data_IF_600519658880
#
_entry.id   IF_600519658880
#
_cell.length_a   1.000
_cell.length_b   1.000
_cell.length_c   1.000
_cell.angle_alpha   90.00
_cell.angle_beta   90.00
_cell.angle_gamma   90.00
#
_symmetry.space_group_name_H-M   'P 1'
#
loop_
_entity.id
_entity.type
_entity.pdbx_description
1 polymer ?
#
# COMPACT_ATOMS: atom_id res chain seq x y z
N UNK A 1 -7.19 -60.99 -39.30
CA UNK A 1 -7.69 -60.10 -37.65
C UNK A 1 -6.77 -59.65 -36.97
N UNK A 2 -6.12 -58.28 -36.82
CA UNK A 2 -5.15 -57.84 -35.99
C UNK A 2 -6.09 -56.68 -35.33
N UNK A 3 -5.99 -56.67 -34.24
CA UNK A 3 -6.79 -55.49 -32.83
C UNK A 3 -5.83 -55.01 -32.58
N UNK A 4 -6.20 -53.57 -32.89
CA UNK A 4 -5.10 -52.49 -32.65
C UNK A 4 -5.97 -52.11 -31.50
N UNK A 5 -5.06 -51.88 -30.04
CA UNK A 5 -5.91 -51.12 -28.77
C UNK A 5 -5.34 -50.11 -28.86
N UNK A 6 -6.17 -49.20 -28.97
CA UNK A 6 -6.11 -47.56 -28.50
C UNK A 6 -5.97 -47.57 -27.43
N UNK A 7 -5.13 -46.85 -27.30
CA UNK A 7 -3.87 -46.25 -25.94
C UNK A 7 -4.82 -44.79 -26.22
N UNK A 8 -5.88 -44.50 -25.21
CA UNK A 8 -6.27 -43.30 -24.65
C UNK A 8 -5.25 -42.41 -24.27
N UNK A 9 -4.61 -41.59 -24.54
CA UNK A 9 -3.38 -40.77 -23.56
C UNK A 9 -4.25 -39.67 -23.37
N UNK A 10 -5.17 -39.32 -22.24
CA UNK A 10 -5.60 -38.38 -21.40
C UNK A 10 -4.14 -37.37 -20.80
N UNK A 11 -4.10 -36.82 -21.78
CA UNK A 11 -3.16 -35.49 -21.49
C UNK A 11 -4.01 -34.22 -20.83
N UNK A 12 -4.46 -34.75 -19.89
CA UNK A 12 -5.14 -33.60 -18.94
C UNK A 12 -3.74 -32.07 -18.96
N UNK A 13 -3.62 -31.44 -19.93
CA UNK A 13 -2.74 -29.75 -19.87
C UNK A 13 -4.04 -29.13 -18.48
N UNK A 14 -3.44 -29.20 -17.05
CA UNK A 14 -3.51 -28.47 -16.07
C UNK A 14 -3.04 -27.04 -16.72
N UNK A 15 -3.50 -25.86 -17.07
CA UNK A 15 -3.34 -24.79 -18.07
C UNK A 15 -3.10 -24.03 -16.62
N UNK A 16 -2.11 -24.36 -15.83
CA UNK A 16 -1.52 -23.11 -15.10
C UNK A 16 -1.70 -21.49 -15.88
N UNK A 17 -2.46 -21.29 -15.10
CA UNK A 17 -2.88 -19.83 -15.57
C UNK A 17 -1.57 -18.92 -14.77
N UNK A 18 -0.84 -18.79 -15.99
CA UNK A 18 0.22 -17.72 -15.34
C UNK A 18 0.07 -16.39 -15.44
N UNK A 19 -0.17 -15.70 -14.05
CA UNK A 19 -0.45 -14.58 -13.83
C UNK A 19 0.77 -13.63 -13.38
N UNK A 20 0.94 -13.01 -14.15
CA UNK A 20 2.15 -11.80 -14.53
C UNK A 20 2.02 -10.78 -13.56
N UNK A 21 2.72 -11.22 -12.06
CA UNK A 21 2.93 -10.18 -10.93
C UNK A 21 4.22 -9.89 -10.83
N UNK A 22 4.85 -8.88 -10.27
CA UNK A 22 5.48 -8.75 -9.70
C UNK A 22 6.14 -8.97 -8.62
N UNK A 23 5.40 -7.86 -7.34
CA UNK A 23 5.07 -7.95 -6.17
C UNK A 23 5.07 -9.35 -5.41
N UNK A 24 5.79 -9.68 -4.63
CA UNK A 24 5.78 -10.55 -3.44
C UNK A 24 5.43 -10.76 -2.20
N UNK A 25 5.23 -11.87 -1.69
CA UNK A 25 4.64 -11.73 -0.37
C UNK A 25 5.65 -10.72 1.06
N UNK A 26 6.87 -11.48 0.26
CA UNK A 26 8.32 -10.36 1.20
C UNK A 26 8.37 -8.78 0.93
N UNK A 27 7.73 -8.18 -0.16
CA UNK A 27 7.73 -7.19 -0.59
C UNK A 27 6.17 -6.59 0.50
N UNK A 28 5.12 -7.20 0.25
CA UNK A 28 4.38 -6.75 1.00
C UNK A 28 4.70 -6.69 2.51
N UNK A 29 5.35 -7.82 2.92
CA UNK A 29 5.88 -7.47 4.33
C UNK A 29 6.60 -6.63 4.46
N UNK A 30 7.48 -6.09 3.49
CA UNK A 30 8.50 -5.05 3.76
C UNK A 30 7.90 -3.93 3.55
N UNK A 31 7.13 -3.55 3.21
CA UNK A 31 6.01 -2.06 2.83
C UNK A 31 5.08 -2.21 3.92
N UNK A 32 4.62 -3.64 4.58
CA UNK A 32 3.98 -3.48 5.70
C UNK A 32 5.22 -2.86 7.02
N UNK A 33 6.24 -3.26 6.92
CA UNK A 33 7.10 -2.95 8.00
C UNK A 33 7.19 -1.55 8.06
N UNK A 34 7.13 -1.02 6.73
CA UNK A 34 7.78 0.22 6.16
C UNK A 34 6.46 1.16 6.97
N UNK A 35 5.54 0.88 6.37
CA UNK A 35 4.13 1.28 7.03
C UNK A 35 3.17 1.85 8.52
N UNK A 36 3.80 0.99 9.27
CA UNK A 36 4.31 0.38 10.38
C UNK A 36 5.23 1.81 11.22
N UNK A 37 6.46 1.36 10.57
CA UNK A 37 7.34 2.33 11.07
C UNK A 37 7.19 4.04 11.05
N UNK A 38 6.53 3.96 9.73
CA UNK A 38 6.08 5.58 9.52
C UNK A 38 4.92 6.12 10.49
N UNK A 39 4.04 5.00 10.87
CA UNK A 39 2.60 5.31 11.91
C UNK A 39 2.95 5.72 13.14
N UNK A 40 4.30 4.35 13.98
CA UNK A 40 5.10 5.07 14.78
C UNK A 40 5.26 6.30 15.40
N UNK A 41 6.25 6.81 13.96
CA UNK A 41 7.09 7.93 14.09
C UNK A 41 5.98 9.19 13.71
N UNK A 42 5.01 8.75 13.45
CA UNK A 42 3.53 10.48 12.81
C UNK A 42 2.97 10.20 14.29
N UNK A 43 2.60 9.17 15.00
CA UNK A 43 2.25 9.05 16.55
C UNK A 43 2.80 9.27 17.53
N UNK A 44 4.29 9.59 17.36
CA UNK A 44 4.76 9.65 18.28
C UNK A 44 5.23 11.62 18.11
N UNK A 45 4.96 12.26 16.98
CA UNK A 45 5.00 13.79 17.39
C UNK A 45 3.85 13.97 18.11
N UNK A 46 4.06 15.15 19.25
CA UNK A 46 3.60 16.15 19.79
C UNK A 46 3.47 17.23 19.49
N UNK A 47 2.56 18.08 19.35
CA UNK A 47 2.35 19.49 19.00
C UNK A 47 2.94 20.19 20.96
N UNK A 48 4.02 21.34 20.55
CA UNK A 48 4.26 22.32 22.01
C UNK A 48 3.51 22.72 22.79
N UNK A 49 2.04 22.42 22.35
CA UNK A 49 1.18 22.57 22.93
C UNK A 49 0.72 22.20 24.13
N UNK A 50 1.30 20.88 24.72
CA UNK A 50 0.87 19.83 25.69
C UNK A 50 2.01 20.28 26.99
N UNK A 51 2.54 21.28 26.65
CA UNK A 51 3.68 21.81 27.55
C UNK A 51 3.16 22.98 28.56
N UNK A 52 3.42 22.88 30.14
CA UNK A 52 2.51 23.98 30.53
C UNK A 52 2.72 25.49 30.06
N UNK A 53 0.85 26.16 29.86
CA UNK A 53 0.63 27.42 29.61
C UNK A 53 1.63 28.84 30.07
N UNK A 54 2.33 28.68 31.45
CA UNK A 54 3.19 29.84 31.20
C UNK A 54 4.65 29.62 30.52
N UNK A 55 5.04 28.74 29.51
CA UNK A 55 6.04 28.74 28.18
C UNK A 55 5.60 28.71 26.80
N UNK A 56 4.48 28.99 26.52
CA UNK A 56 3.52 28.89 25.20
C UNK A 56 3.99 29.96 24.26
N UNK A 57 4.80 31.06 25.12
CA UNK A 57 4.94 32.59 24.53
C UNK A 57 6.05 32.40 23.77
N UNK A 58 6.65 31.37 23.29
CA UNK A 58 8.28 32.00 22.74
C UNK A 58 8.72 30.99 22.02
N UNK A 59 7.87 29.74 21.67
CA UNK A 59 8.15 29.22 20.42
C UNK A 59 7.34 29.11 19.54
N UNK A 60 7.66 29.83 18.36
CA UNK A 60 6.74 29.58 17.41
C UNK A 60 5.96 28.76 16.64
N UNK A 61 4.66 28.99 16.70
CA UNK A 61 3.53 28.22 16.78
C UNK A 61 3.71 27.17 15.26
N UNK A 62 4.37 28.50 14.33
CA UNK A 62 4.22 27.96 12.67
C UNK A 62 6.01 27.03 12.66
N UNK A 63 6.73 27.04 13.40
CA UNK A 63 8.18 26.42 13.44
C UNK A 63 7.91 24.81 13.85
N UNK A 64 6.98 24.67 14.32
CA UNK A 64 6.32 23.24 15.15
C UNK A 64 5.55 22.39 13.82
N UNK A 65 4.62 23.31 13.25
CA UNK A 65 3.56 22.93 12.17
C UNK A 65 4.46 22.44 11.38
N UNK A 66 5.58 23.41 10.53
CA UNK A 66 6.39 23.02 9.49
C UNK A 66 7.16 21.99 9.84
N UNK A 67 8.07 21.72 11.21
CA UNK A 67 8.83 21.04 11.19
C UNK A 67 7.74 19.10 11.67
N UNK A 68 6.74 19.47 12.38
CA UNK A 68 6.05 17.93 11.66
C UNK A 68 5.41 17.80 10.51
N UNK A 69 5.27 18.94 9.87
CA UNK A 69 5.01 18.67 8.43
C UNK A 69 5.84 18.16 7.58
N UNK A 70 7.49 18.43 7.71
CA UNK A 70 8.51 17.43 7.52
C UNK A 70 8.33 16.38 7.34
N UNK A 71 8.31 16.03 8.71
CA UNK A 71 8.16 14.62 9.20
C UNK A 71 7.45 13.69 8.50
N UNK A 72 6.30 14.51 8.58
CA UNK A 72 4.81 13.46 8.17
C UNK A 72 5.04 13.10 6.19
N UNK A 73 5.08 14.05 5.57
CA UNK A 73 5.54 14.45 4.28
C UNK A 73 6.87 13.32 3.63
N UNK A 74 7.55 13.68 4.92
CA UNK A 74 9.49 12.74 4.53
C UNK A 74 8.21 11.10 4.59
N UNK A 75 8.13 10.75 5.77
CA UNK A 75 7.61 9.53 5.94
C UNK A 75 6.59 8.83 5.24
N UNK A 76 5.66 9.62 4.18
CA UNK A 76 4.95 9.33 3.26
C UNK A 76 5.78 8.92 1.63
N UNK A 77 6.47 10.08 1.98
CA UNK A 77 7.38 10.39 0.43
C UNK A 77 8.42 9.08 0.07
N UNK A 78 8.98 8.68 1.63
CA UNK A 78 9.67 7.31 1.77
C UNK A 78 8.99 6.07 1.50
N UNK A 79 7.94 5.76 1.75
CA UNK A 79 6.59 4.96 1.48
C UNK A 79 6.64 4.91 -0.03
N UNK A 80 6.30 6.28 -0.62
CA UNK A 80 5.76 6.03 -1.81
C UNK A 80 7.03 5.73 -3.24
N UNK A 81 8.22 6.16 -2.63
CA UNK A 81 9.54 5.60 -3.12
C UNK A 81 9.62 4.22 -3.01
N UNK A 82 9.62 3.83 -2.12
CA UNK A 82 9.59 2.20 -2.29
C UNK A 82 8.40 1.16 -2.76
N UNK A 83 7.16 1.94 -2.76
CA UNK A 83 6.03 1.79 -3.62
C UNK A 83 6.70 1.89 -5.13
N UNK A 84 6.88 3.25 -5.31
CA UNK A 84 7.35 3.14 -7.09
C UNK A 84 8.44 2.53 -7.77
N UNK A 85 9.51 2.06 -6.52
CA UNK A 85 10.22 1.31 -6.67
C UNK A 85 10.34 -0.43 -7.27
N UNK A 86 9.23 -0.86 -6.17
CA UNK A 86 8.35 -1.86 -6.77
C UNK A 86 7.61 -2.02 -7.97
N UNK A 87 7.07 -0.58 -8.38
CA UNK A 87 6.34 -1.07 -9.44
C UNK A 87 6.95 -0.57 -10.98
N UNK A 88 8.36 -0.36 -10.51
CA UNK A 88 9.05 0.13 -12.03
C UNK A 88 10.15 -1.50 -12.40
N UNK A 89 9.75 -2.23 -11.28
CA UNK A 89 10.37 -3.55 -12.04
C UNK A 89 9.59 -4.17 -13.32
N UNK A 90 10.17 -4.80 -14.33
CA UNK A 90 9.79 -5.40 -15.67
C UNK A 90 8.86 -6.42 -14.93
N UNK A 91 7.24 -6.42 -15.62
CA UNK A 91 6.73 -7.58 -15.10
C UNK A 91 7.47 -9.15 -15.61
N UNK A 92 7.28 -9.89 -14.23
CA UNK A 92 7.59 -11.32 -14.97
C UNK A 92 6.46 -12.03 -14.08
N UNK A 93 6.40 -13.65 -15.44
CA UNK A 93 5.80 -14.59 -14.65
C UNK A 93 6.16 -15.30 -13.45
N UNK A 94 4.70 -15.43 -12.44
CA UNK A 94 4.65 -15.93 -10.80
C UNK A 94 4.13 -17.08 -11.15
N UNK A 95 4.62 -18.22 -10.75
CA UNK A 95 3.82 -19.15 -10.32
C UNK A 95 4.57 -18.96 -8.71
N UNK A 96 3.28 -19.47 -7.50
CA UNK A 96 3.34 -19.80 -6.04
C UNK A 96 3.48 -21.07 -6.23
N UNK A 97 4.31 -21.99 -6.08
CA UNK A 97 4.53 -23.14 -5.69
C UNK A 97 4.10 -23.72 -4.42
N UNK A 98 3.03 -23.93 -4.00
CA UNK A 98 2.51 -24.56 -2.71
C UNK A 98 2.35 -23.69 -1.86
N UNK A 99 1.14 -22.51 -2.09
CA UNK A 99 1.58 -21.41 -0.66
C UNK A 99 0.62 -21.68 -0.01
N UNK A 100 1.69 -21.15 1.15
CA UNK A 100 0.77 -21.22 2.77
C UNK A 100 -0.27 -20.24 3.19
N UNK A 101 -1.71 -20.94 2.28
CA UNK A 101 -2.93 -19.91 2.13
C UNK A 101 -3.33 -18.96 3.34
N UNK A 102 -3.18 -19.70 4.88
CA UNK A 102 -3.37 -19.07 6.12
C UNK A 102 -2.42 -17.18 6.28
N UNK A 103 -1.12 -17.77 5.75
CA UNK A 103 -0.24 -16.80 5.85
C UNK A 103 -0.39 -15.28 4.35
N UNK A 104 -0.88 -16.48 3.76
CA UNK A 104 -0.58 -15.54 2.17
C UNK A 104 -2.45 -14.37 2.42
N UNK A 105 -3.29 -14.89 3.10
CA UNK A 105 -4.58 -14.36 3.44
C UNK A 105 -4.10 -13.17 4.26
N UNK A 106 -3.77 -13.39 5.36
CA UNK A 106 -3.00 -12.81 6.95
C UNK A 106 -2.30 -11.85 5.89
N UNK A 107 -1.34 -11.81 4.97
CA UNK A 107 0.05 -10.71 4.76
C UNK A 107 -1.16 -9.57 4.15
N UNK A 108 -1.98 -10.24 3.45
CA UNK A 108 -2.80 -9.10 2.42
C UNK A 108 -3.89 -8.22 3.68
N UNK A 109 -4.43 -8.48 4.45
CA UNK A 109 -5.02 -7.71 5.55
C UNK A 109 -4.31 -7.23 6.14
N UNK A 110 -3.55 -7.98 7.04
CA UNK A 110 -1.98 -6.91 8.02
C UNK A 110 -1.91 -5.82 7.26
N UNK A 111 -1.56 -5.91 5.57
CA UNK A 111 -0.51 -4.81 5.42
C UNK A 111 -1.84 -3.73 4.89
N UNK A 112 -2.78 -3.64 4.26
CA UNK A 112 -3.88 -3.22 4.06
C UNK A 112 -4.49 -2.20 5.34
N UNK A 113 -4.54 -3.09 6.86
CA UNK A 113 -4.65 -2.36 8.36
C UNK A 113 -3.56 -1.62 8.71
N UNK A 114 -2.32 -1.98 8.31
CA UNK A 114 -1.10 -0.86 8.32
C UNK A 114 -1.50 0.01 7.53
N UNK A 115 -1.77 -0.08 6.50
CA UNK A 115 -1.70 1.36 5.28
C UNK A 115 -3.02 2.34 6.54
N UNK A 116 -3.84 1.43 6.34
CA UNK A 116 -5.24 2.18 7.16
C UNK A 116 -4.86 3.06 8.49
N UNK A 117 -4.33 2.62 9.02
CA UNK A 117 -4.52 2.78 10.48
C UNK A 117 -2.45 3.88 10.46
N UNK A 118 -2.20 4.13 9.20
CA UNK A 118 -1.30 4.95 8.82
C UNK A 118 -2.03 6.56 8.27
N UNK A 119 -2.94 6.41 7.41
CA UNK A 119 -3.90 7.32 6.99
C UNK A 119 -4.75 8.44 7.76
N UNK A 120 -4.93 7.24 8.82
CA UNK A 120 -5.52 7.92 10.75
C UNK A 120 -4.75 8.49 11.08
N UNK A 121 -3.75 8.35 11.26
CA UNK A 121 -2.36 9.28 11.81
C UNK A 121 -2.16 10.27 11.34
N UNK A 122 -2.61 10.47 9.69
CA UNK A 122 -2.06 11.70 9.41
C UNK A 122 -3.62 12.42 9.38
N UNK A 123 -4.41 11.88 9.03
CA UNK A 123 -5.78 12.76 9.42
C UNK A 123 -6.33 12.94 10.44
N UNK A 124 -5.40 12.42 12.04
CA UNK A 124 -5.62 13.22 13.42
C UNK A 124 -4.58 14.46 13.42
N UNK A 125 -3.09 13.97 12.70
CA UNK A 125 -2.45 15.61 12.33
C UNK A 125 -2.82 16.05 11.46
N UNK A 126 -3.65 16.30 10.33
CA UNK A 126 -3.99 17.41 9.83
C UNK A 126 -5.46 17.83 10.45
N UNK A 127 -6.06 17.48 10.97
CA UNK A 127 -7.27 17.78 12.11
C UNK A 127 -6.73 18.82 13.10
N UNK A 128 -5.24 18.73 13.58
CA UNK A 128 -4.40 19.26 14.92
C UNK A 128 -4.34 20.46 13.95
N UNK A 129 -3.17 20.27 12.93
CA UNK A 129 -2.74 21.59 12.14
C UNK A 129 -3.48 22.31 10.78
N UNK A 130 -4.33 21.80 10.67
CA UNK A 130 -4.83 22.16 9.35
C UNK A 130 -3.94 22.58 8.16
N UNK A 131 -3.70 21.85 7.60
CA UNK A 131 -2.83 22.27 6.47
C UNK A 131 -3.25 22.27 5.23
N UNK A 132 -3.05 22.87 4.27
CA UNK A 132 -3.78 23.16 3.08
C UNK A 132 -2.94 22.42 1.77
N UNK A 133 -3.80 22.81 0.70
CA UNK A 133 -3.79 21.81 -0.51
C UNK A 133 -2.02 22.51 -0.83
N UNK A 134 -1.18 23.32 -0.46
CA UNK A 134 -0.07 24.06 -0.69
C UNK A 134 1.10 22.77 0.12
N UNK A 135 0.74 21.96 1.13
CA UNK A 135 1.25 21.47 2.09
C UNK A 135 2.34 20.39 1.24
N UNK A 136 3.54 19.68 1.86
CA UNK A 136 3.92 18.77 1.29
C UNK A 136 3.75 17.60 1.49
N UNK A 137 2.64 17.60 2.16
CA UNK A 137 1.78 16.10 3.04
C UNK A 137 0.52 16.08 2.02
N UNK A 138 -0.10 17.10 1.62
CA UNK A 138 -1.06 17.33 0.39
C UNK A 138 -0.17 16.60 -1.27
N UNK A 139 1.06 16.59 -1.00
CA UNK A 139 1.29 16.25 -2.39
C UNK A 139 1.82 14.89 -2.12
N UNK A 140 2.73 14.40 -1.23
CA UNK A 140 2.99 12.88 -0.61
C UNK A 140 1.25 12.38 -0.93
N UNK A 141 0.20 12.35 -0.75
CA UNK A 141 -0.66 11.62 -0.05
C UNK A 141 -1.12 11.38 -1.62
N UNK A 142 -1.08 12.37 -3.03
CA UNK A 142 -1.61 12.46 -4.08
C UNK A 142 -0.46 11.83 -4.61
N UNK A 143 0.76 11.39 -4.69
CA UNK A 143 1.72 10.93 -4.89
C UNK A 143 1.02 9.11 -4.71
N UNK A 144 0.79 8.79 -3.65
CA UNK A 144 0.51 7.50 -2.72
C UNK A 144 -1.04 7.27 -3.53
N UNK A 145 -1.85 8.51 -3.85
CA UNK A 145 -3.07 7.51 -4.46
C UNK A 145 -2.65 6.85 -6.18
N UNK A 146 -2.09 8.01 -6.50
CA UNK A 146 -1.16 7.61 -8.21
C UNK A 146 -0.97 6.41 -8.13
N UNK A 147 0.28 6.19 -7.37
CA UNK A 147 1.06 4.73 -7.39
C UNK A 147 -0.13 3.90 -7.16
N UNK A 148 -0.90 3.97 -6.19
CA UNK A 148 -2.24 2.81 -5.48
C UNK A 148 -3.05 2.39 -6.70
N UNK A 149 -3.54 3.25 -7.17
CA UNK A 149 -4.69 3.58 -8.51
C UNK A 149 -4.41 3.41 -9.73
N UNK A 150 -3.60 4.41 -10.28
CA UNK A 150 -3.49 4.62 -11.27
C UNK A 150 -2.29 3.93 -11.88
N UNK A 151 -2.65 3.76 -13.37
CA UNK A 151 -1.63 3.38 -14.17
C UNK A 151 -0.60 4.53 -15.22
N UNK A 152 -0.58 5.26 -14.69
CA UNK A 152 -0.14 6.80 -15.23
C UNK A 152 0.97 6.82 -14.20
N UNK A 153 1.40 6.59 -13.30
CA UNK A 153 2.41 7.22 -12.25
C UNK A 153 3.32 6.29 -12.29
N UNK A 154 3.99 5.30 -13.30
CA UNK A 154 5.00 4.76 -13.17
C UNK A 154 5.62 4.39 -15.02
N UNK A 155 6.60 4.30 -15.03
CA UNK A 155 6.74 3.51 -16.63
C UNK A 155 6.66 2.15 -17.08
N UNK A 156 6.37 1.21 -16.08
CA UNK A 156 5.42 -0.20 -16.26
C UNK A 156 4.39 -0.07 -16.31
N UNK A 157 3.29 1.30 -16.38
CA UNK A 157 2.10 1.60 -16.33
C UNK A 157 0.99 0.41 -15.35
N UNK A 158 1.62 0.38 -14.19
CA UNK A 158 0.80 -0.60 -13.44
C UNK A 158 0.72 -0.11 -12.27
N UNK A 159 -0.86 -0.02 -11.37
CA UNK A 159 -1.36 0.71 -10.30
C UNK A 159 -0.54 -0.65 -9.37
N UNK A 160 -0.19 -0.62 -8.26
CA UNK A 160 -0.26 -1.12 -6.82
C UNK A 160 -1.36 -2.11 -6.38
N UNK A 161 -2.39 -1.81 -6.70
CA UNK A 161 -3.66 -2.93 -6.60
C UNK A 161 -3.80 -3.78 -7.33
N UNK A 162 -3.54 -3.60 -9.18
CA UNK A 162 -3.37 -4.53 -10.12
C UNK A 162 -2.19 -5.91 -9.65
N UNK A 163 -0.69 -5.10 -9.20
CA UNK A 163 -0.42 -5.78 -8.40
C UNK A 163 -0.24 -7.08 -7.70
N UNK A 164 -0.86 -6.45 -6.83
CA UNK A 164 -1.56 -7.13 -5.61
C UNK A 164 -2.84 -8.36 -6.04
N UNK A 165 -3.64 -7.66 -6.94
CA UNK A 165 -4.63 -8.40 -7.32
C UNK A 165 -4.02 -9.80 -8.31
N UNK A 166 -2.91 -9.44 -8.97
CA UNK A 166 -2.61 -10.46 -9.93
C UNK A 166 -1.63 -11.47 -8.86
N UNK A 167 -1.10 -11.19 -7.42
CA UNK A 167 -0.30 -11.73 -6.39
C UNK A 167 -1.12 -12.82 -6.29
N UNK A 168 -2.25 -12.23 -5.81
CA UNK A 168 -3.29 -13.43 -4.80
C UNK A 168 -4.10 -13.81 -5.91
N UNK A 169 -4.24 -13.24 -6.92
CA UNK A 169 -4.91 -14.41 -8.17
C UNK A 169 -3.83 -15.68 -8.27
N UNK A 170 -2.80 -15.38 -8.41
CA UNK A 170 -1.20 -16.11 -8.54
C UNK A 170 -1.46 -17.19 -7.43
N UNK A 171 -2.05 -16.66 -6.11
CA UNK A 171 -2.44 -17.86 -5.11
C UNK A 171 -3.01 -19.09 -4.49
N UNK A 172 -4.24 -18.32 -5.75
CA UNK A 172 -5.55 -19.41 -5.48
C UNK A 172 -5.73 -19.43 -3.76
N UNK A 173 -5.50 -18.56 -3.09
CA UNK A 173 -5.59 -18.96 -1.60
C UNK A 173 -6.90 -18.00 -1.35
N UNK A 174 -7.21 -17.02 -2.22
CA UNK A 174 -8.80 -16.46 -1.67
C UNK A 174 -10.01 -17.07 -2.82
N UNK A 175 -11.07 -17.47 -1.47
CA UNK A 175 -12.20 -17.78 -2.36
C UNK A 175 -12.86 -17.12 -3.21
N UNK A 176 -12.54 -15.64 -2.68
CA UNK A 176 -13.45 -14.66 -3.85
C UNK A 176 -11.79 -13.24 -3.78
N UNK A 177 -11.28 -13.21 -4.77
CA UNK A 177 -9.92 -12.16 -4.94
C UNK A 177 -10.81 -10.99 -5.18
N UNK A 178 -11.81 -10.62 -5.38
CA UNK A 178 -12.67 -9.37 -5.69
C UNK A 178 -13.19 -8.95 -3.84
N UNK A 179 -12.65 -9.49 -2.76
CA UNK A 179 -12.54 -9.27 -1.41
C UNK A 179 -11.28 -8.54 -1.03
N UNK A 180 -10.48 -8.89 -1.92
CA UNK A 180 -9.09 -7.45 -2.33
C UNK A 180 -9.02 -6.74 -2.37
N UNK A 181 -9.45 -6.81 -3.81
CA UNK A 181 -10.30 -5.37 -4.64
C UNK A 181 -11.04 -4.09 -3.91
N UNK A 182 -11.67 -5.16 -3.02
CA UNK A 182 -12.83 -4.11 -2.36
C UNK A 182 -12.67 -3.17 -1.31
N UNK A 183 -10.96 -4.16 -0.70
CA UNK A 183 -10.41 -2.92 0.79
C UNK A 183 -9.47 -2.55 -0.47
N UNK A 184 -8.83 -2.86 -1.17
CA UNK A 184 -7.42 -1.61 -1.96
C UNK A 184 -8.17 -0.52 -2.08
N UNK A 185 -9.81 -0.84 -2.86
CA UNK A 185 -10.30 0.76 -3.04
C UNK A 185 -10.85 1.08 -1.68
N UNK A 186 -11.14 0.70 -0.04
CA UNK A 186 -11.83 1.54 0.85
C UNK A 186 -10.22 2.19 1.08
N UNK A 187 -9.10 1.87 1.00
CA UNK A 187 -7.62 2.05 1.16
C UNK A 187 -7.94 4.28 0.02
N UNK A 188 -8.20 3.80 -0.90
CA UNK A 188 -8.14 4.54 -1.92
C UNK A 188 -9.18 6.27 -1.74
N UNK A 189 -10.31 5.08 -1.21
CA UNK A 189 -11.26 6.15 -0.46
C UNK A 189 -11.06 7.10 0.42
N UNK A 190 -10.70 6.09 0.94
CA UNK A 190 -9.71 6.96 2.79
C UNK A 190 -8.86 7.98 2.19
N UNK A 191 -7.85 7.41 1.48
CA UNK A 191 -6.98 8.43 1.36
C UNK A 191 -7.22 9.79 0.27
N UNK A 192 -8.59 9.84 -0.77
CA UNK A 192 -9.27 10.85 -1.26
C UNK A 192 -10.39 11.59 -0.09
N UNK A 193 -10.70 11.10 0.51
CA UNK A 193 -11.68 11.62 1.74
C UNK A 193 -10.40 12.40 2.54
N UNK A 194 -9.42 12.18 2.69
CA UNK A 194 -8.42 12.55 3.92
C UNK A 194 -7.77 13.77 2.82
N UNK A 195 -7.71 13.61 1.77
CA UNK A 195 -6.58 14.62 0.77
C UNK A 195 -7.76 15.60 0.69
N UNK A 196 -9.40 15.28 0.41
CA UNK A 196 -10.59 16.83 0.52
C UNK A 196 -10.60 17.18 1.86
N UNK A 197 -10.00 17.39 3.02
CA UNK A 197 -9.46 18.12 4.27
C UNK A 197 -8.33 18.94 4.19
N UNK A 198 -7.85 19.21 3.21
CA UNK A 198 -7.05 19.91 2.94
C UNK A 198 -7.16 21.52 1.89
#
# INVERSE_FOLDING_TARGET
MVQIRLVSVFAATVLAWVTSAHITLEDIDSLRSITRDCNEKIRSLKSSHNGNPAQAVILDNESSKDEIEDVVAGSLTYLDGELLSLLNIPVKDIAIEKPNCPEVVKHCYVFLQATTRLLQAIDEKQQEFGWDTESSIYNALGWMQSLWASRSANEQHLSFIEQQMRLYKASSCFNNVNDVLRQDVEVVEYLNDLMDTF
#
